data_IF_722838744727
#
_entry.id   IF_722838744727
#
_cell.length_a   1.000
_cell.length_b   1.000
_cell.length_c   1.000
_cell.angle_alpha   90.00
_cell.angle_beta   90.00
_cell.angle_gamma   90.00
#
_symmetry.space_group_name_H-M   'P 1'
#
loop_
_entity.id
_entity.type
_entity.pdbx_description
1 polymer ?
#
# COMPACT_ATOMS: atom_id res chain seq x y z
N UNK A 1 26.11 -5.89 -14.90
CA UNK A 1 24.80 -5.54 -15.34
C UNK A 1 23.93 -4.16 -14.77
N UNK A 2 23.59 -3.18 -15.79
CA UNK A 2 23.05 -1.80 -15.69
C UNK A 2 21.67 -2.07 -15.62
N UNK A 3 20.46 -2.30 -14.83
CA UNK A 3 18.59 -2.62 -14.51
C UNK A 3 18.28 -0.99 -15.36
N UNK A 4 18.00 -1.15 -16.26
CA UNK A 4 17.14 0.18 -16.87
C UNK A 4 15.43 -0.43 -16.18
N UNK A 5 15.55 0.52 -15.28
CA UNK A 5 13.93 0.88 -14.49
C UNK A 5 13.21 1.90 -15.84
N UNK A 6 12.08 1.56 -16.13
CA UNK A 6 11.38 2.22 -16.91
C UNK A 6 10.72 3.36 -16.32
N UNK A 7 9.83 4.37 -16.83
CA UNK A 7 9.40 5.57 -16.13
C UNK A 7 8.03 4.72 -15.41
N UNK A 8 7.26 5.24 -14.41
CA UNK A 8 6.72 5.00 -13.49
C UNK A 8 5.48 5.59 -14.30
N UNK A 9 4.20 4.17 -14.52
CA UNK A 9 2.62 4.29 -15.07
C UNK A 9 2.18 5.18 -13.54
N UNK A 10 2.25 4.04 -12.67
CA UNK A 10 1.73 4.72 -11.27
C UNK A 10 2.64 4.30 -9.91
N UNK A 11 2.69 5.08 -9.18
CA UNK A 11 3.58 4.88 -8.16
C UNK A 11 2.50 5.65 -6.35
N UNK A 12 3.01 4.75 -5.34
CA UNK A 12 2.79 4.65 -4.24
C UNK A 12 3.61 5.61 -3.00
N UNK A 13 3.52 6.54 -2.69
CA UNK A 13 4.37 6.88 -1.22
C UNK A 13 4.33 6.59 -0.64
N UNK A 14 5.01 5.74 0.41
CA UNK A 14 4.55 4.74 1.73
C UNK A 14 5.36 6.52 2.82
N UNK A 15 4.28 7.45 3.61
CA UNK A 15 4.23 8.35 4.02
C UNK A 15 5.26 7.62 5.59
N UNK A 16 4.48 6.81 5.59
CA UNK A 16 5.59 5.92 7.06
C UNK A 16 5.54 4.70 6.89
N UNK A 17 6.57 4.12 7.86
CA UNK A 17 6.44 2.23 8.17
C UNK A 17 5.03 2.14 9.47
N UNK A 18 5.02 3.21 10.14
CA UNK A 18 4.10 3.07 11.16
C UNK A 18 2.42 2.83 10.93
N UNK A 19 1.96 1.70 11.44
CA UNK A 19 0.66 1.61 11.21
C UNK A 19 -0.46 0.87 12.44
N UNK A 20 -1.26 1.23 12.61
CA UNK A 20 -2.20 0.80 13.56
C UNK A 20 -2.75 -0.84 13.80
N UNK A 21 -2.02 -1.26 12.58
CA UNK A 21 -2.21 -3.15 12.64
C UNK A 21 -0.86 -3.66 11.94
N UNK A 22 -0.47 -4.33 12.98
CA UNK A 22 0.56 -5.73 12.36
C UNK A 22 0.30 -6.77 11.99
N UNK A 23 -0.45 -6.84 10.46
CA UNK A 23 -1.29 -7.68 9.51
C UNK A 23 -0.35 -8.77 8.99
N UNK A 24 -0.35 -9.98 9.38
CA UNK A 24 0.43 -11.19 8.98
C UNK A 24 1.10 -11.24 7.27
N UNK A 25 0.40 -10.61 6.96
CA UNK A 25 0.50 -10.52 5.54
C UNK A 25 1.31 -9.50 4.77
N UNK A 26 1.06 -8.33 5.67
CA UNK A 26 2.29 -7.21 5.28
C UNK A 26 3.53 -7.07 4.56
N UNK A 27 3.11 -6.59 3.50
CA UNK A 27 4.32 -6.66 2.38
C UNK A 27 5.37 -5.85 2.74
N UNK A 28 5.33 -5.25 3.50
CA UNK A 28 6.12 -3.84 4.21
C UNK A 28 6.70 -3.98 5.41
N UNK A 29 6.19 -5.30 6.36
CA UNK A 29 6.12 -4.76 7.48
C UNK A 29 6.11 -3.84 8.94
N UNK A 30 4.96 -3.60 8.33
CA UNK A 30 4.55 -2.05 9.07
C UNK A 30 3.61 -2.23 10.10
N UNK A 31 3.81 -1.61 11.25
CA UNK A 31 3.70 -2.11 12.87
C UNK A 31 3.39 -0.92 13.91
N UNK A 32 2.63 -0.96 14.47
CA UNK A 32 2.76 0.07 15.75
C UNK A 32 4.16 0.44 16.46
N UNK A 33 5.35 -0.06 16.30
CA UNK A 33 6.61 0.15 16.73
C UNK A 33 7.73 0.63 16.22
N UNK A 34 7.54 0.66 14.95
CA UNK A 34 8.00 1.65 14.18
C UNK A 34 7.81 3.04 14.52
N UNK A 35 8.99 3.04 15.35
CA UNK A 35 9.82 4.66 15.72
C UNK A 35 10.11 6.23 14.91
N UNK A 36 10.57 5.65 13.75
CA UNK A 36 11.31 5.97 13.30
C UNK A 36 10.80 5.77 11.66
N UNK A 37 10.79 6.89 11.14
CA UNK A 37 9.87 7.00 9.47
C UNK A 37 8.57 7.87 9.52
N UNK A 38 8.49 8.98 10.24
CA UNK A 38 7.59 10.23 8.87
C UNK A 38 8.76 10.48 8.07
N UNK A 39 8.37 10.67 6.99
CA UNK A 39 8.54 11.38 5.62
C UNK A 39 8.77 12.89 5.77
N UNK A 40 9.83 13.41 5.94
CA UNK A 40 10.56 14.76 5.94
C UNK A 40 9.84 15.67 4.76
N UNK A 41 9.69 16.78 5.12
CA UNK A 41 8.63 17.69 4.15
C UNK A 41 9.85 17.68 2.97
N UNK A 42 10.71 17.98 3.06
CA UNK A 42 11.70 18.43 1.79
C UNK A 42 11.94 16.87 1.05
N UNK A 43 11.71 15.67 1.97
CA UNK A 43 11.89 14.61 1.00
C UNK A 43 10.47 14.41 0.47
N UNK A 44 9.19 14.70 1.14
CA UNK A 44 8.07 14.48 0.28
C UNK A 44 8.29 15.28 -1.13
N UNK A 45 8.27 16.45 -0.91
CA UNK A 45 8.14 17.71 -2.07
C UNK A 45 9.14 16.82 -2.93
N UNK A 46 10.42 16.20 -2.72
CA UNK A 46 11.22 15.87 -3.80
C UNK A 46 10.67 14.35 -4.86
N UNK A 47 9.84 13.74 -3.85
CA UNK A 47 9.30 12.60 -4.38
C UNK A 47 8.42 12.90 -5.46
N UNK A 48 7.53 13.80 -5.04
CA UNK A 48 6.47 14.25 -5.78
C UNK A 48 7.20 14.90 -7.15
N UNK A 49 7.67 15.60 -6.76
CA UNK A 49 8.41 15.97 -8.18
C UNK A 49 9.15 15.45 -8.92
N UNK A 50 9.69 14.66 -8.93
CA UNK A 50 10.06 13.28 -9.18
C UNK A 50 8.78 12.74 -10.23
N UNK A 51 7.54 12.79 -9.54
CA UNK A 51 6.71 11.81 -10.29
C UNK A 51 6.21 12.65 -11.53
N UNK A 52 6.46 14.14 -11.68
CA UNK A 52 5.18 15.11 -12.32
C UNK A 52 5.76 14.60 -13.41
N UNK A 53 4.65 14.70 -14.27
CA UNK A 53 4.65 14.44 -15.56
C UNK A 53 4.96 13.13 -15.76
N UNK A 54 5.54 12.26 -14.84
CA UNK A 54 5.46 10.99 -15.25
C UNK A 54 4.04 9.37 -15.26
N UNK A 55 3.65 10.21 -14.33
CA UNK A 55 2.19 9.47 -13.91
C UNK A 55 0.97 9.36 -15.49
N UNK A 56 0.03 8.48 -15.18
CA UNK A 56 -0.72 8.18 -16.46
C UNK A 56 -2.11 8.07 -15.62
N UNK A 57 -3.05 9.10 -15.73
CA UNK A 57 -4.04 9.03 -15.19
C UNK A 57 -4.89 7.76 -15.33
N UNK A 58 -6.09 7.44 -14.60
CA UNK A 58 -6.78 6.46 -14.52
C UNK A 58 -7.98 6.60 -16.15
N UNK A 59 -8.05 5.79 -16.59
CA UNK A 59 -9.21 5.94 -17.95
C UNK A 59 -10.40 6.88 -17.59
N UNK A 60 -11.01 7.66 -17.93
CA UNK A 60 -12.61 8.08 -17.85
C UNK A 60 -12.05 9.42 -16.35
N UNK A 61 -10.90 9.44 -15.82
CA UNK A 61 -10.77 10.54 -14.65
C UNK A 61 -11.00 9.87 -13.44
N UNK A 62 -11.51 8.56 -13.22
CA UNK A 62 -11.35 8.30 -11.54
C UNK A 62 -9.97 7.75 -11.32
N UNK A 63 -10.31 6.71 -10.23
CA UNK A 63 -8.78 6.45 -9.33
C UNK A 63 -8.95 4.70 -10.01
N UNK A 64 -7.78 3.92 -9.48
CA UNK A 64 -6.86 2.80 -10.06
C UNK A 64 -6.01 2.15 -9.58
N UNK A 65 -5.79 1.01 -9.17
CA UNK A 65 -4.41 0.42 -8.52
C UNK A 65 -3.26 0.60 -8.67
N UNK A 66 -3.62 0.72 -10.26
CA UNK A 66 -2.81 0.53 -11.53
C UNK A 66 -2.31 2.15 -12.02
N UNK A 67 -3.19 2.86 -11.82
CA UNK A 67 -3.12 4.51 -12.28
C UNK A 67 -2.72 5.83 -11.24
N UNK A 68 -1.84 6.61 -11.80
CA UNK A 68 -1.85 7.77 -11.28
C UNK A 68 -1.16 8.06 -9.68
N UNK A 69 -1.14 8.46 -8.49
CA UNK A 69 -0.44 8.64 -7.22
C UNK A 69 -1.13 7.92 -6.31
N UNK A 70 -1.13 7.03 -5.18
CA UNK A 70 -1.42 6.45 -4.17
C UNK A 70 -0.57 6.79 -3.17
N UNK A 71 -1.47 7.36 -2.37
CA UNK A 71 -0.85 7.85 -0.40
C UNK A 71 -0.96 6.36 0.00
N UNK A 72 0.16 6.08 0.54
CA UNK A 72 -0.37 4.74 1.76
C UNK A 72 0.88 4.92 2.70
N UNK A 73 1.02 3.55 3.66
CA UNK A 73 1.71 3.35 4.17
C UNK A 73 2.13 4.19 5.84
N UNK A 74 2.11 3.13 6.85
CA UNK A 74 1.81 1.69 6.96
C UNK A 74 0.08 2.30 7.15
N UNK A 75 -0.09 3.38 8.08
CA UNK A 75 -1.57 3.86 8.19
C UNK A 75 -1.52 5.26 8.06
N UNK A 76 -1.83 5.53 6.30
CA UNK A 76 -1.63 7.60 6.75
C UNK A 76 -2.48 8.43 7.68
N UNK A 77 -3.60 7.72 8.06
CA UNK A 77 -4.70 8.41 9.22
C UNK A 77 -3.53 8.43 10.71
N UNK A 78 -2.85 7.89 10.88
CA UNK A 78 -2.04 8.01 12.14
C UNK A 78 -1.54 9.74 12.10
N UNK A 79 -1.39 10.15 10.67
CA UNK A 79 -0.54 11.23 10.85
C UNK A 79 -1.24 12.03 9.62
N UNK A 80 -2.52 12.57 10.28
CA UNK A 80 -3.93 13.12 8.94
C UNK A 80 -2.82 14.56 8.32
N UNK A 81 -2.30 15.23 9.53
CA UNK A 81 -1.37 16.33 8.62
C UNK A 81 -0.90 16.12 7.53
N UNK A 82 0.20 15.42 7.84
CA UNK A 82 1.18 14.45 6.92
C UNK A 82 0.08 14.15 5.52
N UNK A 83 -0.71 13.30 5.88
CA UNK A 83 -1.51 13.04 4.29
C UNK A 83 -1.89 14.68 4.20
N UNK A 84 -2.86 14.81 4.58
CA UNK A 84 -3.20 16.77 4.17
C UNK A 84 -2.48 17.42 3.87
N UNK A 85 -1.17 17.30 3.86
CA UNK A 85 -0.27 18.14 3.06
C UNK A 85 0.10 17.63 1.53
N UNK A 86 0.17 16.53 1.72
CA UNK A 86 1.12 15.28 0.70
C UNK A 86 -0.13 15.26 -0.28
N UNK A 87 -1.93 15.74 0.01
CA UNK A 87 -2.60 15.53 -0.90
C UNK A 87 -2.66 16.88 -1.47
N UNK A 88 -2.64 18.16 -0.47
CA UNK A 88 -2.51 19.36 -1.10
C UNK A 88 -1.62 19.96 -2.33
N UNK A 89 -0.45 19.07 -1.71
CA UNK A 89 1.34 18.98 -2.66
C UNK A 89 0.71 18.29 -4.15
N UNK A 90 0.42 17.47 -4.04
CA UNK A 90 0.29 16.31 -5.21
C UNK A 90 -1.07 17.05 -6.11
N UNK A 91 -1.93 17.31 -5.30
CA UNK A 91 -2.95 18.27 -6.20
C UNK A 91 -2.00 19.92 -6.86
N UNK A 92 -1.77 20.19 -6.56
CA UNK A 92 -1.42 21.64 -6.43
C UNK A 92 0.08 21.56 -7.88
N UNK A 93 1.16 20.30 -8.10
CA UNK A 93 1.64 19.96 -9.05
C UNK A 93 0.81 18.78 -10.55
N UNK A 94 -0.59 19.10 -10.14
CA UNK A 94 -1.45 18.33 -11.23
C UNK A 94 -1.19 16.81 -11.48
N UNK A 95 -0.75 16.06 -10.09
CA UNK A 95 -0.51 14.35 -10.28
C UNK A 95 -2.09 14.17 -10.50
N UNK A 96 -2.06 13.17 -11.41
CA UNK A 96 -3.78 12.43 -11.79
C UNK A 96 -4.35 11.53 -10.91
N UNK A 97 -5.41 11.16 -10.64
CA UNK A 97 -5.99 9.96 -10.36
C UNK A 97 -5.44 9.86 -8.68
N UNK A 98 -5.27 10.64 -7.68
CA UNK A 98 -4.95 10.90 -6.31
C UNK A 98 -5.44 9.95 -5.92
N UNK A 99 -5.65 9.13 -4.69
CA UNK A 99 -6.28 8.28 -3.76
C UNK A 99 -5.36 7.81 -2.34
N UNK A 100 -5.87 7.78 -1.38
CA UNK A 100 -5.15 7.22 -0.34
C UNK A 100 -5.26 5.53 0.13
N UNK A 101 -4.46 4.78 0.43
CA UNK A 101 -5.00 3.31 0.96
C UNK A 101 -5.37 3.22 2.40
N UNK A 102 -6.19 2.75 3.40
CA UNK A 102 -6.29 2.69 4.53
C UNK A 102 -7.37 1.47 5.02
N UNK A 103 -6.42 1.43 6.15
CA UNK A 103 -6.94 -0.14 6.92
C UNK A 103 -8.50 0.54 7.36
N UNK A 104 -8.88 1.89 7.49
CA UNK A 104 -9.73 2.32 8.17
C UNK A 104 -9.89 2.43 9.43
N UNK A 105 -8.86 2.36 10.42
CA UNK A 105 -8.99 2.30 12.25
C UNK A 105 -9.42 3.49 12.70
N UNK A 106 -9.16 4.27 11.96
CA UNK A 106 -9.93 5.98 12.44
C UNK A 106 -11.56 5.94 12.26
N UNK A 107 -11.83 5.57 11.39
CA UNK A 107 -13.54 5.66 10.99
C UNK A 107 -14.47 5.22 12.31
N UNK A 108 -14.20 5.48 13.71
CA UNK A 108 -14.47 5.45 14.64
C UNK A 108 -15.65 5.60 14.54
N UNK A 109 -16.55 6.95 14.29
CA UNK A 109 -18.04 7.68 14.04
C UNK A 109 -18.14 8.13 13.10
N UNK A 110 -19.42 8.29 12.60
CA UNK A 110 -19.91 8.83 10.96
C UNK A 110 -18.99 10.02 10.89
N UNK A 111 -19.34 11.41 12.08
CA UNK A 111 -18.48 12.52 11.95
C UNK A 111 -17.34 12.87 11.41
N UNK A 112 -16.74 12.09 12.49
CA UNK A 112 -14.81 11.93 12.57
C UNK A 112 -14.44 11.35 10.88
N UNK A 113 -15.19 10.25 10.73
CA UNK A 113 -15.19 9.67 8.94
C UNK A 113 -14.92 10.80 8.30
N UNK A 114 -16.55 11.59 8.17
CA UNK A 114 -17.36 12.50 7.09
C UNK A 114 -15.97 13.82 7.12
N UNK A 115 -15.81 14.24 8.42
CA UNK A 115 -15.28 15.25 8.59
C UNK A 115 -13.25 15.03 7.72
N UNK A 116 -13.21 14.08 8.30
CA UNK A 116 -11.44 13.78 7.39
C UNK A 116 -11.61 13.62 5.98
N UNK A 117 -12.76 12.90 5.64
CA UNK A 117 -12.73 12.74 4.21
C UNK A 117 -13.33 14.20 3.25
N UNK A 118 -14.19 14.73 3.65
CA UNK A 118 -14.24 15.80 3.32
C UNK A 118 -13.18 17.10 3.27
N UNK A 119 -12.27 17.01 4.16
CA UNK A 119 -10.90 17.82 4.00
C UNK A 119 -9.98 17.29 3.21
N UNK A 120 -9.75 15.53 2.75
CA UNK A 120 -9.13 15.62 2.06
C UNK A 120 -9.73 15.63 0.28
N UNK A 121 -10.80 15.82 0.30
CA UNK A 121 -11.58 15.54 -0.70
C UNK A 121 -11.03 17.49 -1.15
N UNK A 122 -11.36 17.81 -0.36
CA UNK A 122 -11.47 19.77 -0.92
C UNK A 122 -9.79 19.84 -0.85
N UNK A 123 -9.10 19.18 -0.53
CA UNK A 123 -7.43 19.26 -0.53
C UNK A 123 -6.82 18.98 -2.14
N UNK A 124 -8.08 18.15 -2.55
CA UNK A 124 -8.14 17.48 -4.05
C UNK A 124 -7.48 16.21 -3.92
N UNK A 125 -8.07 14.79 -3.42
CA UNK A 125 -7.91 13.84 -2.94
C UNK A 125 -8.90 13.55 -4.45
N UNK A 126 -8.88 12.69 -4.77
CA UNK A 126 -9.82 11.77 -5.83
C UNK A 126 -10.74 10.69 -5.56
N UNK A 127 -10.25 9.62 -4.49
CA UNK A 127 -10.71 8.98 -4.17
C UNK A 127 -10.12 7.99 -2.97
N UNK A 128 -10.47 6.98 -2.43
CA UNK A 128 -9.99 6.37 -1.55
C UNK A 128 -9.98 4.65 -1.89
N UNK A 129 -9.07 3.97 -1.12
CA UNK A 129 -9.02 2.44 -1.21
C UNK A 129 -8.92 2.24 -0.09
N UNK A 130 -10.30 1.40 0.28
CA UNK A 130 -10.39 0.54 1.68
C UNK A 130 -9.79 -1.07 1.92
N UNK A 131 -9.09 -1.48 2.71
CA UNK A 131 -8.52 -2.54 2.76
C UNK A 131 -9.17 -3.52 3.99
N UNK A 132 -9.55 -4.89 3.16
CA UNK A 132 -10.22 -5.30 3.69
C UNK A 132 -9.83 -6.79 4.02
N UNK A 133 -9.72 -7.33 4.43
CA UNK A 133 -9.34 -9.29 4.34
C UNK A 133 -9.26 -9.56 5.88
N UNK A 134 -8.94 -10.80 5.93
CA UNK A 134 -9.21 -11.80 7.60
C UNK A 134 -7.83 -11.00 8.42
N UNK A 135 -6.60 -10.52 7.79
CA UNK A 135 -5.63 -10.08 8.21
C UNK A 135 -5.70 -8.21 8.69
N UNK A 136 -6.72 -7.81 8.15
CA UNK A 136 -6.54 -6.39 8.48
C UNK A 136 -8.05 -6.53 9.44
N UNK A 137 -8.90 -7.66 9.69
CA UNK A 137 -9.82 -7.24 10.57
C UNK A 137 -9.33 -7.85 11.97
N UNK A 138 -8.56 -8.69 11.95
CA UNK A 138 -7.63 -8.90 13.08
C UNK A 138 -7.04 -7.47 13.92
N UNK A 139 -7.34 -6.62 13.04
CA UNK A 139 -6.81 -5.19 14.18
C UNK A 139 -7.50 -4.40 14.02
N UNK A 140 -8.67 -4.09 12.98
CA UNK A 140 -9.38 -3.33 13.21
C UNK A 140 -11.14 -3.85 12.94
N UNK A 141 -11.47 -3.54 14.23
CA UNK A 141 -13.23 -3.48 14.09
C UNK A 141 -14.08 -3.39 12.82
N UNK A 142 -14.92 -4.55 11.95
CA UNK A 142 -15.53 -4.51 10.91
C UNK A 142 -16.36 -3.80 10.45
N UNK A 143 -16.94 -2.74 11.32
CA UNK A 143 -18.31 -1.63 11.29
C UNK A 143 -17.20 -0.20 10.76
N UNK A 144 -16.09 -0.05 11.35
CA UNK A 144 -15.08 0.49 10.98
C UNK A 144 -14.49 0.96 9.31
N UNK A 145 -14.30 -0.50 8.72
CA UNK A 145 -14.39 -1.10 7.13
C UNK A 145 -15.84 -0.59 6.64
N UNK A 146 -16.98 -0.64 7.03
CA UNK A 146 -18.14 -0.44 6.45
C UNK A 146 -18.41 0.98 6.80
N UNK A 147 -18.21 1.04 7.51
CA UNK A 147 -18.22 3.12 7.62
C UNK A 147 -17.18 3.44 6.46
N UNK A 148 -16.09 3.74 6.78
CA UNK A 148 -15.24 3.80 5.47
C UNK A 148 -15.66 3.67 3.96
N UNK A 149 -16.32 2.48 3.88
CA UNK A 149 -16.85 2.63 2.76
C UNK A 149 -17.81 3.21 2.50
N UNK A 150 -19.56 3.20 3.28
CA UNK A 150 -20.77 3.81 2.84
C UNK A 150 -19.91 5.38 3.26
N UNK A 151 -19.26 5.93 3.79
CA UNK A 151 -19.09 7.13 3.88
C UNK A 151 -18.12 7.89 2.87
N UNK A 152 -16.63 7.23 2.32
CA UNK A 152 -16.29 7.14 1.38
C UNK A 152 -17.00 7.53 0.15
N UNK A 153 -18.21 6.11 0.07
CA UNK A 153 -19.33 6.59 -1.38
C UNK A 153 -19.88 7.62 -1.34
N UNK A 154 -20.12 8.10 -0.51
CA UNK A 154 -21.31 9.76 -0.51
C UNK A 154 -20.32 10.74 -0.52
N UNK A 155 -18.96 10.54 -0.34
CA UNK A 155 -18.10 11.71 -0.16
C UNK A 155 -17.43 11.85 -1.35
N UNK A 156 -16.89 10.34 -2.45
CA UNK A 156 -16.28 10.15 -3.95
C UNK A 156 -17.17 9.57 -5.05
N UNK A 157 -18.06 9.12 -4.60
CA UNK A 157 -19.04 8.46 -5.23
C UNK A 157 -18.37 6.83 -5.81
N UNK A 158 -17.97 6.77 -6.95
CA UNK A 158 -17.78 5.76 -7.54
C UNK A 158 -15.83 5.48 -7.50
N UNK A 159 -15.41 6.72 -6.88
CA UNK A 159 -13.90 6.66 -6.29
C UNK A 159 -13.66 6.31 -5.33
N UNK A 160 -14.33 4.73 -5.19
CA UNK A 160 -14.22 4.59 -3.45
C UNK A 160 -14.05 2.73 -4.19
N UNK A 161 -12.41 2.61 -3.59
CA UNK A 161 -11.86 0.79 -4.16
C UNK A 161 -12.12 0.19 -2.59
N UNK A 162 -12.85 -1.29 -3.13
CA UNK A 162 -12.92 -2.00 -2.06
C UNK A 162 -11.81 -3.02 -2.52
N UNK A 163 -10.43 -3.01 -1.75
CA UNK A 163 -9.43 -3.93 -1.84
C UNK A 163 -9.98 -5.64 -1.06
N UNK A 164 -9.75 -6.26 -2.11
CA UNK A 164 -10.24 -7.28 -1.73
C UNK A 164 -11.71 -7.67 -1.54
N UNK A 165 -12.53 -7.44 -2.52
CA UNK A 165 -13.94 -6.86 -2.19
C UNK A 165 -15.04 -8.30 -1.55
N UNK A 166 -14.19 -9.85 -2.02
CA UNK A 166 -14.96 -10.90 -1.69
C UNK A 166 -15.07 -10.76 -0.41
N UNK A 167 -14.12 -10.53 0.72
CA UNK A 167 -13.72 -10.79 2.40
C UNK A 167 -14.95 -9.60 2.74
N UNK A 168 -15.01 -8.38 2.01
CA UNK A 168 -15.77 -7.17 2.45
C UNK A 168 -17.65 -8.05 2.29
N UNK A 169 -17.59 -8.88 1.70
CA UNK A 169 -19.22 -9.49 1.28
C UNK A 169 -19.53 -10.48 2.64
N UNK A 170 -18.12 -11.48 2.33
CA UNK A 170 -18.15 -12.47 3.28
C UNK A 170 -18.29 -12.11 4.59
N UNK A 171 -17.78 -11.13 5.51
CA UNK A 171 -17.72 -10.44 6.74
C UNK A 171 -19.22 -9.87 6.74
N UNK A 172 -19.45 -9.29 6.02
CA UNK A 172 -21.06 -8.36 6.01
C UNK A 172 -22.03 -9.30 6.16
N UNK A 173 -21.77 -10.76 4.51
CA UNK A 173 -23.19 -11.47 4.97
C UNK A 173 -23.01 -12.25 6.57
N UNK A 174 -21.51 -12.81 7.38
CA UNK A 174 -21.59 -13.50 8.09
C UNK A 174 -22.37 -12.20 9.44
N UNK A 175 -22.81 -10.64 9.12
CA UNK A 175 -22.95 -9.66 10.28
C UNK A 175 -21.58 -9.47 11.37
N UNK A 176 -20.18 -9.56 10.92
CA UNK A 176 -19.28 -9.82 11.63
C UNK A 176 -19.47 -8.03 12.48
N UNK A 177 -18.92 -8.47 13.80
CA UNK A 177 -18.97 -7.17 14.53
C UNK A 177 -17.59 -7.25 15.61
N UNK A 178 -16.99 -6.27 15.62
CA UNK A 178 -15.31 -6.29 16.45
C UNK A 178 -14.41 -6.62 15.52
N UNK A 179 -13.60 -6.97 15.78
CA UNK A 179 -12.76 -8.12 14.94
C UNK A 179 -12.50 -9.62 14.93
N UNK A 180 -11.85 -10.23 13.91
CA UNK A 180 -11.92 -11.20 14.08
C UNK A 180 -10.33 -11.97 13.49
N UNK A 181 -10.25 -12.92 14.72
CA UNK A 181 -8.82 -13.00 15.02
C UNK A 181 -8.54 -13.93 14.06
N UNK A 182 -6.80 -14.48 13.35
CA UNK A 182 -6.46 -15.04 12.11
C UNK A 182 -7.04 -16.74 12.35
N UNK A 183 -6.89 -16.93 13.48
CA UNK A 183 -7.11 -18.28 13.78
C UNK A 183 -8.42 -18.61 14.08
N UNK A 184 -9.38 -17.99 14.10
CA UNK A 184 -11.15 -17.69 13.90
C UNK A 184 -11.28 -17.94 12.62
N UNK A 185 -10.90 -17.11 11.85
CA UNK A 185 -10.97 -17.07 10.72
C UNK A 185 -10.99 -18.84 9.77
N UNK A 186 -9.16 -18.94 9.95
CA UNK A 186 -9.07 -20.35 9.39
C UNK A 186 -10.27 -21.50 9.86
N UNK A 187 -10.24 -21.12 11.78
CA UNK A 187 -11.69 -22.23 11.95
C UNK A 187 -12.91 -22.53 11.12
N UNK A 188 -13.50 -21.18 10.70
CA UNK A 188 -14.44 -20.78 10.24
C UNK A 188 -14.58 -21.01 8.60
N UNK A 189 -13.36 -20.81 7.74
CA UNK A 189 -13.46 -20.87 6.63
C UNK A 189 -12.27 -21.59 5.83
N UNK A 190 -11.34 -22.17 6.23
CA UNK A 190 -9.84 -23.08 6.23
C UNK A 190 -9.32 -22.20 5.73
N UNK A 191 -7.97 -22.54 5.57
CA UNK A 191 -7.01 -21.85 5.03
C UNK A 191 -7.01 -21.71 3.30
N UNK A 192 -7.76 -22.83 2.83
CA UNK A 192 -8.09 -22.34 1.34
C UNK A 192 -9.29 -21.12 0.85
N UNK A 193 -9.58 -20.75 2.05
CA UNK A 193 -10.52 -19.53 1.42
C UNK A 193 -9.61 -18.35 1.24
N UNK A 194 -8.35 -18.35 1.77
CA UNK A 194 -7.27 -17.14 1.54
C UNK A 194 -6.59 -17.37 -0.50
N UNK A 195 -6.52 -18.70 -0.58
CA UNK A 195 -6.82 -18.27 -2.53
C UNK A 195 -7.87 -17.11 -3.14
N UNK A 196 -8.60 -16.41 -2.29
CA UNK A 196 -9.34 -15.66 -2.65
C UNK A 196 -8.33 -14.11 -2.44
N UNK A 197 -7.77 -14.39 -1.68
CA UNK A 197 -7.13 -13.41 -1.02
C UNK A 197 -5.87 -12.88 -2.26
N UNK A 198 -5.71 -11.58 -2.44
CA UNK A 198 -4.30 -11.08 -3.22
C UNK A 198 -2.90 -11.24 -2.23
N UNK A 199 -2.59 -12.38 -2.06
CA UNK A 199 -1.78 -13.41 -0.99
C UNK A 199 -0.02 -12.94 -1.11
N UNK A 200 0.32 -12.29 -1.60
CA UNK A 200 1.77 -11.84 -2.33
C UNK A 200 3.14 -12.54 -1.00
N UNK A 201 3.89 -13.77 -1.30
CA UNK A 201 4.67 -14.43 -0.18
C UNK A 201 6.04 -13.13 -0.07
N UNK A 202 5.77 -12.62 0.48
CA UNK A 202 6.55 -11.43 0.57
C UNK A 202 6.54 -10.68 2.32
N UNK A 203 7.68 -10.15 2.77
CA UNK A 203 7.23 -9.23 3.43
C UNK A 203 6.84 -10.18 5.35
N UNK A 204 6.10 -9.98 6.10
CA UNK A 204 5.75 -11.05 6.83
C UNK A 204 5.14 -12.16 6.61
N UNK A 205 4.47 -12.27 5.44
CA UNK A 205 3.77 -13.13 5.16
C UNK A 205 4.67 -14.90 5.36
N UNK A 206 5.72 -14.43 4.54
CA UNK A 206 6.98 -15.53 4.39
C UNK A 206 7.29 -16.41 5.62
N UNK A 207 7.49 -15.72 6.69
CA UNK A 207 7.65 -15.93 7.85
C UNK A 207 6.24 -16.58 8.81
N UNK A 208 5.12 -15.45 8.80
CA UNK A 208 4.45 -15.56 9.92
C UNK A 208 3.22 -16.41 9.09
N UNK A 209 3.12 -16.78 8.10
CA UNK A 209 1.99 -17.56 7.28
C UNK A 209 2.61 -18.88 6.38
N UNK A 210 4.22 -19.43 6.51
CA UNK A 210 4.54 -20.40 6.59
C UNK A 210 4.02 -21.55 5.70
N UNK A 211 3.48 -22.14 6.92
CA UNK A 211 2.49 -23.15 6.73
C UNK A 211 1.14 -23.14 6.03
N UNK A 212 0.68 -21.73 6.53
CA UNK A 212 -0.59 -21.90 4.90
C UNK A 212 -0.02 -21.93 3.61
N UNK A 213 1.19 -20.42 3.35
CA UNK A 213 1.67 -20.34 2.79
C UNK A 213 2.27 -22.07 1.64
N UNK A 214 2.44 -22.70 2.06
CA UNK A 214 2.86 -24.09 1.99
C UNK A 214 1.73 -25.08 1.92
N UNK A 215 0.69 -24.90 2.54
CA UNK A 215 -0.44 -25.70 1.99
C UNK A 215 -1.25 -25.35 0.98
N UNK A 216 -1.11 -23.82 1.00
CA UNK A 216 -1.87 -23.28 -0.83
C UNK A 216 -1.10 -23.70 -2.13
N UNK A 217 0.37 -23.37 -1.50
CA UNK A 217 0.99 -23.02 -3.04
C UNK A 217 2.21 -24.38 -3.00
N UNK A 218 2.15 -24.84 -2.13
CA UNK A 218 3.28 -25.96 -1.64
C UNK A 218 4.87 -25.03 -1.63
N UNK A 219 5.16 -26.24 -0.91
CA UNK A 219 6.86 -26.11 -0.77
C UNK A 219 7.58 -26.40 -1.71
N UNK A 220 8.36 -25.61 -2.31
CA UNK A 220 9.65 -25.70 -3.14
C UNK A 220 10.94 -25.04 -2.79
N UNK A 221 11.70 -26.10 -3.11
CA UNK A 221 13.24 -25.63 -3.20
C UNK A 221 14.24 -24.29 -4.03
N UNK A 222 15.06 -23.16 -3.28
CA UNK A 222 15.64 -22.55 -4.10
C UNK A 222 16.06 -22.87 -4.97
N UNK A 223 16.64 -24.09 -5.58
CA UNK A 223 16.98 -24.52 -6.82
C UNK A 223 16.39 -24.81 -7.78
N UNK A 224 14.72 -25.26 -7.54
CA UNK A 224 13.96 -24.96 -8.43
C UNK A 224 13.71 -23.90 -9.16
N UNK A 225 13.98 -22.89 -8.80
CA UNK A 225 13.87 -21.78 -9.26
C UNK A 225 15.75 -21.01 -10.00
N UNK A 226 16.54 -21.56 -9.92
CA UNK A 226 17.78 -21.75 -10.34
C UNK A 226 17.71 -20.97 -12.05
N UNK A 227 18.02 -20.26 -12.42
CA UNK A 227 18.01 -19.95 -14.16
C UNK A 227 16.72 -19.06 -14.05
N UNK A 228 15.55 -18.98 -13.56
CA UNK A 228 14.14 -17.80 -13.24
C UNK A 228 15.04 -16.50 -13.53
N UNK A 229 14.21 -15.59 -13.88
CA UNK A 229 14.45 -14.17 -13.66
C UNK A 229 13.07 -13.03 -13.51
N UNK A 230 13.76 -12.89 -12.15
CA UNK A 230 12.51 -11.35 -11.56
C UNK A 230 12.90 -10.17 -12.59
N UNK A 231 13.22 -10.38 -13.73
CA UNK A 231 13.14 -8.50 -14.44
C UNK A 231 12.42 -8.15 -14.53
N UNK A 232 11.34 -8.66 -15.41
CA UNK A 232 9.79 -8.51 -15.54
C UNK A 232 9.09 -7.61 -14.49
N UNK A 233 9.39 -8.22 -13.32
CA UNK A 233 8.50 -7.67 -11.92
C UNK A 233 9.97 -6.58 -11.16
N UNK A 234 10.97 -6.62 -11.52
CA UNK A 234 12.18 -5.80 -11.32
C UNK A 234 11.79 -4.39 -12.11
N UNK A 235 11.74 -4.54 -13.63
CA UNK A 235 11.48 -3.25 -14.41
C UNK A 235 9.95 -3.11 -14.60
N UNK A 236 8.64 -3.74 -13.87
CA UNK A 236 7.23 -3.37 -14.26
C UNK A 236 7.48 -1.86 -13.93
N UNK A 237 6.83 -0.92 -14.63
CA UNK A 237 6.39 0.00 -14.45
C UNK A 237 5.41 0.63 -13.89
N UNK A 238 4.36 0.14 -13.97
CA UNK A 238 3.00 0.08 -12.58
C UNK A 238 3.69 -0.10 -11.02
N UNK A 239 2.45 0.75 -10.54
CA UNK A 239 2.43 0.12 -8.88
C UNK A 239 4.18 -0.06 -8.25
N UNK A 240 4.82 1.17 -8.82
CA UNK A 240 5.86 1.21 -8.00
C UNK A 240 6.05 1.65 -6.41
N UNK A 241 6.85 2.06 -5.74
CA UNK A 241 6.47 2.45 -4.50
C UNK A 241 8.01 3.65 -4.19
N UNK A 242 7.75 4.69 -3.62
CA UNK A 242 8.40 5.39 -2.88
C UNK A 242 8.29 5.30 -1.55
N UNK A 243 9.43 4.87 -0.80
CA UNK A 243 9.24 4.74 0.81
C UNK A 243 9.71 5.37 1.16
N UNK A 244 9.44 5.90 2.91
CA UNK A 244 9.77 7.56 3.49
C UNK A 244 11.01 7.40 3.96
N UNK A 245 12.16 6.50 3.00
CA UNK A 245 13.29 6.75 3.11
C UNK A 245 13.92 6.94 2.36
N UNK A 246 12.97 7.39 1.10
CA UNK A 246 13.51 7.55 -0.47
C UNK A 246 14.28 6.89 -1.58
N UNK A 247 13.86 5.56 -0.88
CA UNK A 247 13.93 4.40 -1.44
C UNK A 247 13.28 3.93 -2.55
N UNK A 248 13.12 3.35 -4.18
CA UNK A 248 12.36 3.12 -5.03
C UNK A 248 12.59 1.52 -4.53
N UNK A 249 10.99 1.25 -5.18
CA UNK A 249 10.46 0.20 -4.53
C UNK A 249 10.04 -0.60 -6.04
N UNK A 250 10.49 -1.50 -6.65
CA UNK A 250 9.87 -2.24 -7.88
C UNK A 250 8.81 -2.98 -7.77
N UNK A 251 7.71 -2.34 -7.77
CA UNK A 251 5.80 -2.99 -7.51
C UNK A 251 5.87 -4.08 -6.38
N UNK A 252 5.35 -5.33 -6.53
CA UNK A 252 5.05 -5.95 -5.31
C UNK A 252 6.18 -7.22 -5.06
N UNK A 253 7.63 -6.71 -5.81
CA UNK A 253 8.82 -8.27 -5.29
C UNK A 253 9.75 -7.17 -4.67
N UNK A 254 9.65 -5.59 -4.50
CA UNK A 254 10.39 -4.93 -3.85
C UNK A 254 10.76 -5.19 -2.07
N UNK A 255 11.14 -6.49 -1.76
CA UNK A 255 11.65 -6.91 -0.40
C UNK A 255 12.78 -6.35 0.36
N UNK A 256 13.73 -5.38 -0.81
CA UNK A 256 14.84 -4.83 -0.68
C UNK A 256 14.94 -3.33 -1.38
N UNK A 257 15.06 -2.49 -0.81
CA UNK A 257 15.34 -0.85 -1.20
C UNK A 257 16.48 -1.13 -2.08
N UNK A 258 16.19 -0.72 -3.45
CA UNK A 258 16.76 -0.12 -4.47
C UNK A 258 17.59 1.01 -4.78
N UNK A 259 18.34 0.84 -3.81
CA UNK A 259 19.16 2.34 -3.67
C UNK A 259 18.90 3.56 -3.13
N UNK A 260 19.41 4.43 -3.08
CA UNK A 260 19.45 5.83 -2.21
C UNK A 260 19.19 6.83 -3.54
N UNK A 261 17.92 7.46 -4.00
CA UNK A 261 18.54 8.62 -4.50
C UNK A 261 19.23 9.87 -4.01
N UNK A 262 20.30 9.84 -5.14
CA UNK A 262 21.17 10.96 -5.00
C UNK A 262 20.83 11.63 -6.61
N UNK A 263 20.25 12.90 -5.97
CA UNK A 263 20.21 13.78 -7.26
C UNK A 263 19.95 13.90 -8.29
N UNK A 264 18.47 13.95 -9.33
CA UNK A 264 18.62 13.79 -10.45
C UNK A 264 18.83 15.04 -11.01
N UNK A 265 19.71 15.26 -11.44
CA UNK A 265 20.06 16.83 -12.70
C UNK A 265 19.83 16.40 -13.91
N UNK A 266 19.21 16.76 -14.72
CA UNK A 266 18.82 16.87 -16.25
C UNK A 266 19.82 16.66 -17.32
N UNK A 267 19.51 15.97 -17.91
CA UNK A 267 20.15 15.27 -19.56
C UNK A 267 21.36 14.04 -18.85
N UNK A 268 20.51 12.49 -18.26
CA UNK A 268 21.53 11.52 -18.30
C UNK A 268 20.26 10.75 -17.61
N UNK A 269 19.56 9.59 -17.87
CA UNK A 269 18.40 8.55 -17.43
C UNK A 269 19.36 7.23 -17.16
N UNK A 270 19.97 7.35 -14.98
CA UNK A 270 20.76 6.43 -14.75
C UNK A 270 20.32 6.28 -13.13
N UNK A 271 19.42 5.27 -12.76
CA UNK A 271 19.65 5.17 -11.16
C UNK A 271 20.76 4.17 -11.17
N UNK A 272 21.43 4.98 -10.39
CA UNK A 272 22.52 4.40 -9.84
C UNK A 272 23.17 3.40 -8.58
N UNK A 273 23.42 2.21 -9.04
CA UNK A 273 22.86 0.96 -7.32
C UNK A 273 24.02 2.07 -6.30
N UNK A 274 23.36 2.15 -5.07
CA UNK A 274 24.61 1.69 -3.89
C UNK A 274 24.01 0.60 -2.93
N UNK A 275 24.92 -0.55 -2.40
CA UNK A 275 24.81 -0.78 -1.38
C UNK A 275 24.30 -0.26 -0.41
N UNK A 276 22.85 -0.55 0.09
CA UNK A 276 22.55 -0.46 1.67
C UNK A 276 23.59 -0.50 2.44
N UNK A 277 23.33 -0.05 3.89
CA UNK A 277 23.98 -1.00 4.79
C UNK A 277 23.36 -2.43 4.80
N UNK A 278 24.08 -3.46 5.13
CA UNK A 278 24.15 -4.62 5.75
C UNK A 278 23.31 -4.71 6.90
N UNK A 279 22.07 -5.40 6.14
CA UNK A 279 21.30 -5.76 7.41
C UNK A 279 21.85 -6.78 8.15
N UNK A 280 22.61 -7.00 9.07
CA UNK A 280 22.44 -7.73 9.86
C UNK A 280 21.06 -8.66 10.30
N UNK A 281 21.28 -10.07 9.89
CA UNK A 281 20.22 -10.95 10.61
C UNK A 281 19.98 -10.84 12.34
N UNK A 282 18.52 -10.17 12.57
CA UNK A 282 18.03 -10.88 13.92
C UNK A 282 17.86 -11.94 14.14
#
# INVERSE_FOLDING_TARGET
MRLRIPEPVSAGIILSYRCSGECRHCMYACSPGWREGRLPEGRLGRMLEGLRGRLVGAPGGGIGINYGLHLTGGEPFLNFGLLLRAVRRAAGMGLPSTFVETNSFWCTDEETTRERLLQLREAGLRGLLVSVNPFVVEHVPFERVERAVRVGSEVFGENVLVYQPFFYHLFRRLGLRGTLSFERYLELFGSRSLLHAELLPMGRAVYRLEGVLGELYGRRRAEDFFGESCLRELTRPWHVHLDCLGNYVAGYCGASPWGRRRTWRGSSPGWTWRRGPSWEPW
#
